data_IF_854577932708
#
_entry.id   IF_854577932708
#
_cell.length_a   1.000
_cell.length_b   1.000
_cell.length_c   1.000
_cell.angle_alpha   90.00
_cell.angle_beta   90.00
_cell.angle_gamma   90.00
#
_symmetry.space_group_name_H-M   'P 1'
#
loop_
_entity.id
_entity.type
_entity.pdbx_description
1 polymer ?
#
# COMPACT_ATOMS: atom_id res chain seq x y z
N UNK A 1 14.35 -15.89 26.10
CA UNK A 1 13.68 -16.97 26.57
C UNK A 1 14.78 -17.61 26.37
N UNK A 2 15.48 -18.02 25.34
CA UNK A 2 16.23 -18.83 24.92
C UNK A 2 17.84 -19.13 26.25
N UNK A 3 17.93 -18.09 26.70
CA UNK A 3 18.99 -18.05 28.15
C UNK A 3 18.24 -18.62 28.73
N UNK A 4 16.76 -18.89 28.74
CA UNK A 4 15.82 -19.57 29.86
C UNK A 4 15.49 -21.19 29.87
N UNK A 5 16.54 -21.76 28.42
CA UNK A 5 15.64 -22.82 27.42
C UNK A 5 14.44 -22.76 27.30
N UNK A 6 13.83 -21.72 27.00
CA UNK A 6 12.84 -21.54 26.49
C UNK A 6 12.28 -21.62 25.31
N UNK A 7 11.46 -22.04 24.44
CA UNK A 7 11.31 -21.55 22.56
C UNK A 7 10.54 -20.78 22.87
N UNK A 8 10.16 -20.10 21.90
CA UNK A 8 9.63 -18.78 21.63
C UNK A 8 9.11 -19.08 20.26
N UNK A 9 7.91 -18.48 20.04
CA UNK A 9 7.77 -18.17 18.62
C UNK A 9 6.57 -17.20 18.42
N UNK A 10 6.99 -16.03 17.59
CA UNK A 10 6.13 -14.62 17.87
C UNK A 10 5.61 -15.16 16.67
N UNK A 11 4.00 -15.28 16.30
CA UNK A 11 2.98 -15.35 15.58
C UNK A 11 1.88 -14.50 14.87
N UNK A 12 2.03 -13.72 13.86
CA UNK A 12 0.94 -13.00 13.46
C UNK A 12 -0.22 -14.04 13.04
N UNK A 13 -1.10 -13.00 13.18
CA UNK A 13 -2.61 -13.49 13.01
C UNK A 13 -3.07 -12.87 11.86
N UNK A 14 -3.87 -12.93 11.03
CA UNK A 14 -4.55 -12.31 10.45
C UNK A 14 -5.87 -12.83 10.06
N UNK A 15 -7.34 -12.25 9.96
CA UNK A 15 -8.92 -12.45 9.68
C UNK A 15 -10.22 -12.02 10.31
N UNK A 16 -9.43 -11.11 11.45
CA UNK A 16 -10.40 -10.83 12.32
C UNK A 16 -11.45 -11.92 12.92
N UNK A 17 -12.57 -11.38 13.53
CA UNK A 17 -13.30 -12.47 14.90
C UNK A 17 -13.18 -13.48 13.52
N UNK A 18 -14.67 -13.44 12.65
CA UNK A 18 -14.86 -14.53 11.38
C UNK A 18 -13.67 -15.50 10.94
N UNK A 19 -12.68 -14.66 10.72
CA UNK A 19 -10.99 -15.31 9.99
C UNK A 19 -10.69 -16.40 11.57
N UNK A 20 -10.47 -15.54 12.66
CA UNK A 20 -10.19 -16.37 13.84
C UNK A 20 -10.71 -17.81 14.00
N UNK A 21 -12.28 -17.43 13.20
CA UNK A 21 -13.31 -18.91 13.97
C UNK A 21 -12.89 -19.97 12.59
N UNK A 22 -12.99 -19.69 11.70
CA UNK A 22 -13.41 -20.64 10.10
C UNK A 22 -11.97 -20.37 9.24
N UNK A 23 -10.85 -19.89 9.51
CA UNK A 23 -9.91 -20.31 8.96
C UNK A 23 -8.80 -18.95 8.71
N UNK A 24 -8.15 -18.23 9.22
CA UNK A 24 -7.08 -17.06 9.38
C UNK A 24 -5.75 -17.28 8.73
N UNK A 25 -4.71 -15.96 7.90
CA UNK A 25 -3.68 -16.34 7.97
C UNK A 25 -2.71 -16.34 8.88
N UNK A 26 -1.83 -17.51 8.85
CA UNK A 26 -0.94 -17.35 10.16
C UNK A 26 0.71 -17.23 9.96
N UNK A 27 1.13 -16.26 10.32
CA UNK A 27 2.86 -16.02 9.93
C UNK A 27 3.72 -15.89 11.26
N UNK A 28 4.37 -17.67 11.45
CA UNK A 28 5.28 -17.97 12.61
C UNK A 28 6.48 -17.83 12.37
N UNK A 29 7.12 -16.99 13.09
CA UNK A 29 8.81 -16.96 13.32
C UNK A 29 8.75 -17.23 14.53
N UNK A 30 10.49 -16.96 14.51
CA UNK A 30 11.23 -17.41 15.98
C UNK A 30 12.40 -18.48 16.06
N UNK A 31 11.67 -19.58 16.75
CA UNK A 31 12.38 -21.23 17.54
C UNK A 31 11.62 -21.67 15.86
N UNK A 32 12.13 -22.63 15.06
CA UNK A 32 11.94 -23.14 14.18
C UNK A 32 11.33 -24.68 14.96
N UNK A 33 12.06 -25.41 16.10
CA UNK A 33 11.84 -26.35 17.10
C UNK A 33 10.16 -26.03 17.34
N UNK A 34 9.91 -24.84 17.85
CA UNK A 34 8.94 -24.50 18.29
C UNK A 34 7.85 -24.83 17.16
N UNK A 35 7.79 -24.25 16.40
CA UNK A 35 7.18 -24.59 14.95
C UNK A 35 6.41 -25.71 14.51
N UNK A 36 7.94 -26.62 14.68
CA UNK A 36 7.03 -28.00 14.21
C UNK A 36 6.51 -28.82 15.47
N UNK A 37 7.00 -28.83 16.61
CA UNK A 37 5.88 -29.13 17.43
C UNK A 37 4.37 -28.27 17.56
N UNK A 38 3.51 -28.00 16.90
CA UNK A 38 2.57 -26.92 16.80
C UNK A 38 1.95 -27.11 15.19
N UNK A 39 3.29 -27.35 14.04
CA UNK A 39 2.81 -27.15 12.81
C UNK A 39 1.53 -27.89 12.18
N UNK A 40 1.32 -28.83 12.58
CA UNK A 40 -0.06 -30.07 12.62
C UNK A 40 -1.69 -29.36 12.75
N UNK A 41 -1.12 -28.29 13.93
CA UNK A 41 -2.36 -27.97 14.42
C UNK A 41 -2.63 -26.36 13.51
N UNK A 42 -1.44 -25.20 12.99
CA UNK A 42 -1.59 -24.47 12.60
C UNK A 42 -2.04 -24.97 11.03
N UNK A 43 -1.47 -25.86 10.56
CA UNK A 43 -1.80 -26.59 8.95
C UNK A 43 -3.49 -26.36 9.10
N UNK A 44 -3.88 -27.56 10.27
CA UNK A 44 -5.31 -27.66 10.45
C UNK A 44 -6.50 -26.26 10.56
N UNK A 45 -5.89 -25.54 10.96
CA UNK A 45 -6.71 -24.27 11.70
C UNK A 45 -6.65 -23.52 10.59
N UNK A 46 -5.26 -22.72 9.67
CA UNK A 46 -5.45 -21.83 9.08
C UNK A 46 -6.85 -22.15 7.53
N UNK A 47 -6.46 -20.88 6.73
CA UNK A 47 -7.17 -20.79 5.71
C UNK A 47 -6.72 -21.89 4.66
N UNK A 48 -7.90 -22.56 4.05
CA UNK A 48 -6.68 -23.57 2.83
C UNK A 48 -8.02 -22.64 1.24
N UNK A 49 -6.94 -22.65 0.90
CA UNK A 49 -7.22 -21.82 -0.31
C UNK A 49 -6.93 -22.89 -1.88
N UNK A 50 -7.87 -23.63 -2.26
CA UNK A 50 -7.90 -24.70 -3.14
C UNK A 50 -6.63 -25.26 -3.96
N UNK A 51 -6.29 -24.16 -4.67
CA UNK A 51 -4.91 -24.59 -5.68
C UNK A 51 -3.30 -24.34 -4.82
N UNK A 52 -3.24 -23.30 -3.31
CA UNK A 52 -2.22 -22.84 -3.01
C UNK A 52 -1.85 -23.38 -1.03
N UNK A 53 -2.83 -23.99 -1.15
CA UNK A 53 -3.48 -25.24 0.03
C UNK A 53 -3.18 -23.82 1.79
N UNK A 54 -2.83 -24.26 2.71
CA UNK A 54 -2.90 -23.86 4.01
C UNK A 54 -2.23 -22.37 4.16
N UNK A 55 -3.14 -21.31 4.33
CA UNK A 55 -2.71 -19.97 4.76
C UNK A 55 -1.46 -20.07 5.98
N UNK A 56 -0.71 -21.04 6.07
CA UNK A 56 0.62 -20.53 7.35
C UNK A 56 1.81 -21.35 6.44
N UNK A 57 2.69 -20.78 6.73
CA UNK A 57 4.26 -21.16 6.71
C UNK A 57 5.39 -20.60 7.49
N UNK A 58 6.25 -21.28 8.13
CA UNK A 58 7.24 -20.57 8.87
C UNK A 58 8.05 -19.68 8.04
N UNK A 59 8.02 -18.63 8.78
CA UNK A 59 8.43 -17.08 8.60
C UNK A 59 9.76 -17.71 8.29
N UNK A 60 10.26 -17.54 9.59
CA UNK A 60 12.00 -17.16 9.70
C UNK A 60 12.71 -17.24 11.02
N UNK A 61 13.43 -16.75 11.70
CA UNK A 61 13.95 -16.71 12.90
C UNK A 61 13.79 -15.59 13.22
N UNK A 62 13.63 -15.06 14.79
CA UNK A 62 13.33 -14.19 15.31
C UNK A 62 11.76 -13.32 15.58
N UNK A 63 12.06 -12.07 15.39
CA UNK A 63 10.72 -11.23 15.04
C UNK A 63 9.89 -11.47 13.89
N UNK A 64 10.62 -12.19 13.00
CA UNK A 64 10.56 -12.44 11.38
C UNK A 64 8.82 -12.25 11.37
N UNK A 65 8.15 -13.12 11.86
CA UNK A 65 6.39 -13.22 11.69
C UNK A 65 5.97 -12.19 12.01
N UNK A 66 6.33 -11.39 13.08
CA UNK A 66 5.22 -10.30 13.84
C UNK A 66 6.25 -9.17 12.73
N UNK A 67 7.53 -8.84 11.99
CA UNK A 67 7.53 -8.04 10.75
C UNK A 67 6.70 -8.14 9.85
N UNK A 68 6.62 -9.66 9.57
CA UNK A 68 5.74 -9.66 8.14
C UNK A 68 3.82 -9.30 8.51
N UNK A 69 3.30 -9.56 9.51
CA UNK A 69 1.87 -9.14 9.60
C UNK A 69 2.06 -7.96 9.91
N UNK A 70 3.08 -7.03 10.86
CA UNK A 70 2.99 -5.53 10.53
C UNK A 70 2.77 -5.35 9.08
N UNK A 71 3.73 -5.24 7.99
CA UNK A 71 3.40 -4.54 6.73
C UNK A 71 2.43 -5.12 5.81
N UNK A 72 1.86 -6.67 6.62
CA UNK A 72 0.64 -6.57 6.05
C UNK A 72 -0.17 -5.85 6.16
N UNK A 73 -0.33 -5.14 7.23
CA UNK A 73 -1.47 -4.31 8.57
C UNK A 73 -0.60 -2.85 7.39
N UNK A 74 0.45 -2.15 7.09
CA UNK A 74 0.76 -1.25 6.19
C UNK A 74 -0.13 -1.39 4.80
N UNK A 75 0.18 -2.64 4.00
CA UNK A 75 0.05 -3.12 2.83
C UNK A 75 -2.09 -2.67 3.31
N UNK A 76 -2.30 -3.43 3.90
CA UNK A 76 -3.81 -3.24 4.49
C UNK A 76 -4.32 -1.63 4.57
N UNK A 77 -3.91 -0.95 5.22
CA UNK A 77 -4.10 0.79 5.39
C UNK A 77 -3.75 1.43 4.05
N UNK A 78 -2.91 0.88 3.25
CA UNK A 78 -2.94 1.35 1.42
C UNK A 78 -4.06 1.28 0.57
N UNK A 79 -4.52 0.11 1.08
CA UNK A 79 -5.61 -0.93 0.17
C UNK A 79 -6.59 -0.02 0.48
N UNK A 80 -7.31 0.17 2.01
CA UNK A 80 -8.59 0.69 2.40
C UNK A 80 -8.38 2.53 1.46
N UNK A 81 -7.17 3.01 2.04
CA UNK A 81 -7.36 4.80 1.43
C UNK A 81 -7.52 4.39 -0.10
N UNK A 82 -6.89 3.24 -1.19
CA UNK A 82 -7.31 3.81 -2.20
C UNK A 82 -8.49 2.98 -2.57
N UNK A 83 -9.24 2.40 -2.38
CA UNK A 83 -10.69 1.83 -2.01
C UNK A 83 -11.12 3.43 -1.65
N UNK A 84 -11.29 4.27 -0.85
CA UNK A 84 -11.35 5.29 -0.50
C UNK A 84 -11.75 6.72 -0.94
N UNK A 85 -10.45 6.73 -1.82
CA UNK A 85 -10.04 7.57 -2.79
C UNK A 85 -10.97 7.20 -4.34
N UNK A 86 -11.20 5.89 -4.96
CA UNK A 86 -11.63 5.33 -5.34
C UNK A 86 -13.06 5.58 -5.11
N UNK A 87 -13.63 5.62 -4.07
CA UNK A 87 -15.41 6.01 -3.64
C UNK A 87 -15.36 7.62 -3.90
N UNK A 88 -14.52 8.52 -3.48
CA UNK A 88 -14.52 9.71 -2.90
C UNK A 88 -14.52 10.54 -4.33
N UNK A 89 -13.74 10.24 -5.51
CA UNK A 89 -13.73 10.63 -6.76
C UNK A 89 -15.19 10.05 -7.69
N UNK A 90 -15.35 8.66 -7.87
CA UNK A 90 -16.94 8.49 -8.55
C UNK A 90 -17.90 9.22 -7.53
N UNK A 91 -17.74 9.44 -6.31
CA UNK A 91 -18.91 10.21 -5.20
C UNK A 91 -18.84 11.71 -5.58
N UNK A 92 -17.99 12.23 -5.50
CA UNK A 92 -17.93 13.75 -5.66
C UNK A 92 -17.52 14.43 -7.20
N UNK A 93 -16.57 13.49 -7.54
CA UNK A 93 -16.47 13.75 -9.20
C UNK A 93 -17.31 13.34 -10.39
N UNK A 94 -17.65 12.09 -10.19
CA UNK A 94 -18.68 11.07 -10.77
C UNK A 94 -20.29 11.61 -10.54
N UNK A 95 -20.50 12.07 -9.15
CA UNK A 95 -21.48 12.04 -9.04
C UNK A 95 -22.63 10.87 -8.71
N UNK A 96 -22.03 9.56 -8.66
CA UNK A 96 -22.75 8.51 -8.47
C UNK A 96 -23.56 8.32 -6.80
N UNK A 97 -24.54 8.21 -6.42
CA UNK A 97 -25.42 7.37 -5.83
C UNK A 97 -24.62 6.30 -5.21
N UNK A 98 -25.18 5.95 -3.85
CA UNK A 98 -24.55 4.57 -3.33
C UNK A 98 -25.12 3.62 -3.98
N UNK A 99 -26.39 3.77 -4.73
CA UNK A 99 -26.51 2.46 -5.41
C UNK A 99 -25.91 2.19 -6.25
N UNK A 100 -25.46 3.25 -7.26
CA UNK A 100 -24.32 3.05 -8.32
C UNK A 100 -23.24 2.51 -7.90
N UNK A 101 -22.67 2.88 -6.02
CA UNK A 101 -21.46 2.59 -6.06
C UNK A 101 -21.37 1.37 -5.82
N UNK A 102 -22.52 0.49 -4.93
CA UNK A 102 -22.57 -0.80 -4.83
C UNK A 102 -22.43 -1.59 -5.87
N UNK A 103 -23.26 -1.49 -6.82
CA UNK A 103 -22.77 -1.88 -8.38
C UNK A 103 -21.80 -2.04 -9.20
N UNK A 104 -21.20 -0.50 -8.45
CA UNK A 104 -19.65 -0.40 -9.56
C UNK A 104 -18.97 -1.40 -8.49
N UNK A 105 -18.50 -1.83 -7.52
CA UNK A 105 -17.68 -2.44 -6.51
C UNK A 105 -17.91 -3.79 -6.50
N UNK A 106 -19.16 -4.14 -6.54
CA UNK A 106 -19.97 -5.46 -7.08
C UNK A 106 -19.56 -5.90 -8.24
N UNK A 107 -18.99 -4.97 -9.18
CA UNK A 107 -18.87 -6.07 -10.63
C UNK A 107 -17.45 -5.36 -10.45
N UNK A 108 -16.46 -5.05 -10.05
CA UNK A 108 -15.30 -5.04 -9.87
C UNK A 108 -14.43 -6.09 -8.94
N UNK A 109 -15.28 -6.62 -8.14
CA UNK A 109 -15.41 -7.99 -7.54
C UNK A 109 -15.42 -9.17 -7.93
N UNK A 110 -15.60 -9.00 -9.26
CA UNK A 110 -15.95 -10.13 -10.00
C UNK A 110 -14.99 -10.33 -11.22
N UNK A 111 -13.99 -9.35 -11.24
CA UNK A 111 -12.50 -9.15 -12.22
C UNK A 111 -11.37 -9.08 -11.08
N UNK A 112 -10.57 -8.50 -12.07
CA UNK A 112 -9.18 -8.34 -11.57
C UNK A 112 -8.83 -7.79 -10.25
N UNK A 113 -10.31 -7.11 -9.70
CA UNK A 113 -9.73 -5.89 -7.93
C UNK A 113 -10.97 -7.57 -6.86
N UNK A 114 -11.26 -8.58 -7.71
CA UNK A 114 -11.78 -9.58 -6.84
C UNK A 114 -10.92 -9.80 -5.08
N UNK A 115 -11.68 -9.29 -4.29
CA UNK A 115 -10.70 -8.76 -2.80
C UNK A 115 -11.85 -8.52 -1.84
N UNK A 116 -11.32 -9.26 -0.53
CA UNK A 116 -12.17 -8.96 0.13
C UNK A 116 -12.68 -7.67 0.80
N UNK A 117 -11.71 -6.97 0.80
CA UNK A 117 -11.89 -5.36 0.74
C UNK A 117 -13.04 -4.52 -0.22
N UNK A 118 -12.75 -5.25 -1.13
CA UNK A 118 -13.82 -4.69 -2.48
C UNK A 118 -14.92 -5.04 -1.89
N UNK A 119 -14.98 -6.87 -2.14
CA UNK A 119 -16.55 -7.48 -1.55
C UNK A 119 -17.36 -6.33 0.06
N UNK A 120 -16.31 -6.50 0.72
CA UNK A 120 -17.10 -5.92 2.07
C UNK A 120 -17.81 -4.19 1.86
N UNK A 121 -16.70 -3.35 0.64
CA UNK A 121 -17.00 -2.22 0.48
C UNK A 121 -18.35 -2.22 -0.35
N UNK A 122 -18.65 -2.95 -1.51
CA UNK A 122 -19.84 -2.70 -2.05
C UNK A 122 -21.25 -3.17 -0.87
N UNK A 123 -20.93 -4.27 -0.06
CA UNK A 123 -22.35 -4.41 0.98
C UNK A 123 -22.72 -3.10 1.73
N UNK A 124 -21.09 -2.28 2.22
CA UNK A 124 -21.17 -1.02 2.98
C UNK A 124 -22.14 -0.28 2.29
N UNK A 125 -21.68 -0.02 0.96
CA UNK A 125 -22.75 0.86 0.35
C UNK A 125 -24.47 0.72 -0.11
N UNK A 126 -24.96 -0.78 0.29
CA UNK A 126 -26.15 -1.18 0.49
C UNK A 126 -26.83 -1.05 1.74
N UNK A 127 -26.39 -0.99 2.89
CA UNK A 127 -26.32 -0.86 3.95
C UNK A 127 -27.65 0.40 4.10
N UNK A 128 -28.71 0.27 4.64
CA UNK A 128 -29.41 1.67 4.97
C UNK A 128 -29.42 1.70 6.19
N UNK A 129 -29.82 3.11 6.87
CA UNK A 129 -29.60 3.68 8.10
C UNK A 129 -30.67 2.71 8.86
N UNK A 130 -30.74 2.01 9.89
CA UNK A 130 -32.14 1.70 10.78
C UNK A 130 -32.56 2.70 11.67
N UNK A 131 -31.67 3.12 11.96
CA UNK A 131 -32.31 4.69 12.38
C UNK A 131 -32.77 6.16 11.88
N UNK A 132 -32.83 6.20 10.58
CA UNK A 132 -33.39 7.30 9.43
C UNK A 132 -33.24 6.84 8.55
N UNK A 133 -33.30 8.13 7.53
CA UNK A 133 -33.82 7.98 6.08
C UNK A 133 -31.86 7.57 5.61
N UNK A 134 -31.45 7.23 4.50
CA UNK A 134 -30.36 7.33 3.90
C UNK A 134 -29.88 5.86 3.82
N UNK A 135 -28.47 5.81 3.68
CA UNK A 135 -27.51 4.46 3.78
C UNK A 135 -26.70 5.03 5.12
N UNK A 136 -26.24 3.83 6.28
CA UNK A 136 -25.12 4.09 7.26
C UNK A 136 -24.29 5.07 7.10
N UNK A 137 -23.34 4.58 5.68
CA UNK A 137 -21.95 4.62 5.45
C UNK A 137 -21.99 6.65 5.40
N UNK A 138 -23.01 6.87 5.06
CA UNK A 138 -23.26 8.30 5.48
C UNK A 138 -23.31 9.28 6.08
N UNK A 139 -23.61 8.47 7.13
CA UNK A 139 -24.03 9.08 8.82
C UNK A 139 -23.00 8.13 9.47
N UNK A 140 -21.55 8.05 9.05
CA UNK A 140 -20.73 7.62 9.30
C UNK A 140 -19.70 8.41 9.90
N UNK A 141 -19.05 9.22 11.02
CA UNK A 141 -18.19 9.88 11.26
C UNK A 141 -16.60 9.89 10.62
N UNK A 142 -16.36 10.61 9.47
CA UNK A 142 -15.48 10.64 8.77
C UNK A 142 -13.96 11.22 9.85
N UNK A 143 -14.13 10.10 10.95
CA UNK A 143 -12.62 10.19 12.11
C UNK A 143 -12.08 8.95 12.12
N UNK A 144 -11.29 8.53 11.32
CA UNK A 144 -10.53 7.43 11.73
C UNK A 144 -9.96 6.84 12.73
N UNK A 145 -10.02 5.84 13.41
CA UNK A 145 -8.72 5.79 14.32
C UNK A 145 -7.96 4.57 13.99
N UNK A 146 -7.14 4.64 14.69
CA UNK A 146 -5.73 3.75 14.39
C UNK A 146 -5.25 2.98 15.51
N UNK A 147 -4.82 1.63 15.66
CA UNK A 147 -4.09 0.54 16.10
C UNK A 147 -2.68 0.77 16.62
N UNK A 148 -1.82 1.54 15.78
CA UNK A 148 -0.57 1.54 15.02
C UNK A 148 0.78 0.57 14.28
N UNK A 149 0.28 -0.24 14.59
CA UNK A 149 1.00 -0.81 13.05
C UNK A 149 0.77 -0.51 11.96
N UNK A 150 -0.15 0.31 11.46
CA UNK A 150 0.10 0.95 10.32
C UNK A 150 1.32 2.13 10.53
N UNK A 151 1.11 2.86 11.20
CA UNK A 151 2.68 3.87 11.58
C UNK A 151 4.20 2.71 11.72
N UNK A 152 3.94 1.80 12.73
CA UNK A 152 5.34 0.87 12.63
C UNK A 152 6.13 0.74 11.39
N UNK A 153 4.93 0.03 10.29
CA UNK A 153 5.18 0.12 8.90
C UNK A 153 5.95 0.87 8.58
N UNK A 154 5.46 2.34 8.62
CA UNK A 154 6.13 3.70 8.21
C UNK A 154 7.34 4.08 8.70
N UNK A 155 8.00 3.84 10.04
CA UNK A 155 8.47 3.97 11.24
C UNK A 155 10.30 2.97 10.31
N UNK A 156 9.65 1.72 10.08
CA UNK A 156 10.53 0.71 9.79
C UNK A 156 10.93 1.10 8.30
N UNK A 157 10.13 1.46 7.27
CA UNK A 157 10.55 1.69 5.97
C UNK A 157 11.57 2.75 6.33
N UNK A 158 11.60 3.80 6.53
CA UNK A 158 12.02 5.22 7.30
C UNK A 158 13.51 4.33 7.58
N UNK A 159 13.73 3.64 8.58
CA UNK A 159 14.93 3.10 9.61
C UNK A 159 15.82 2.33 8.15
N UNK A 160 14.93 1.60 7.75
CA UNK A 160 15.24 0.50 6.77
C UNK A 160 16.04 1.37 5.21
N UNK A 161 15.89 2.60 5.08
CA UNK A 161 15.68 3.42 3.84
C UNK A 161 15.15 3.27 2.51
N UNK A 162 13.83 2.93 3.07
CA UNK A 162 12.83 2.20 2.11
C UNK A 162 11.61 3.05 1.65
N UNK A 163 11.42 3.85 0.61
CA UNK A 163 10.38 4.52 0.45
C UNK A 163 8.85 3.81 -0.17
N UNK A 164 8.18 4.12 1.04
CA UNK A 164 6.93 3.52 1.05
C UNK A 164 5.57 4.90 0.78
N UNK A 165 5.81 5.72 -0.33
CA UNK A 165 4.66 6.78 -0.29
C UNK A 165 3.19 6.31 -0.22
N UNK A 166 3.19 5.25 -0.59
CA UNK A 166 1.57 4.90 -0.19
C UNK A 166 1.16 4.35 0.50
N UNK A 167 1.71 3.65 1.61
CA UNK A 167 1.15 3.38 2.83
C UNK A 167 1.36 4.20 3.49
N UNK A 168 2.65 5.39 3.64
CA UNK A 168 3.02 6.52 4.44
C UNK A 168 1.60 7.67 4.52
N UNK A 169 1.28 7.82 2.92
CA UNK A 169 -0.16 9.01 2.40
C UNK A 169 -1.71 7.77 2.98
N UNK A 170 -1.72 6.89 3.70
CA UNK A 170 -2.51 6.48 4.00
C UNK A 170 -2.71 6.51 5.57
N UNK A 171 -1.47 6.81 6.32
CA UNK A 171 -1.61 7.50 7.42
C UNK A 171 -1.76 8.56 7.63
N UNK A 172 -0.77 9.67 6.85
CA UNK A 172 -1.62 10.81 7.17
C UNK A 172 -3.11 11.08 6.82
N UNK A 173 -3.58 10.03 5.72
CA UNK A 173 -5.02 10.58 5.59
C UNK A 173 -5.67 9.67 6.45
N UNK A 174 -5.40 9.35 7.63
CA UNK A 174 -5.95 9.16 8.81
C UNK A 174 -5.76 9.99 9.89
N UNK A 175 -4.52 10.85 10.22
CA UNK A 175 -4.01 11.70 10.58
C UNK A 175 -4.93 12.86 10.61
N UNK A 176 -5.27 13.21 9.41
CA UNK A 176 -6.06 14.46 9.06
C UNK A 176 -7.42 14.28 8.96
N UNK A 177 -7.92 12.79 8.65
CA UNK A 177 -9.41 12.49 9.14
C UNK A 177 -9.47 12.93 10.92
N UNK A 178 -8.73 13.10 11.71
CA UNK A 178 -8.68 12.67 12.95
C UNK A 178 -8.88 14.26 13.36
N UNK A 179 -8.68 15.44 12.34
CA UNK A 179 -8.47 16.74 12.56
C UNK A 179 -10.13 16.95 12.44
N UNK A 180 -10.93 16.91 12.54
CA UNK A 180 -12.56 16.90 12.27
C UNK A 180 -12.83 18.15 12.45
N UNK A 181 -12.87 18.62 13.71
CA UNK A 181 -13.25 19.99 13.90
C UNK A 181 -12.17 21.32 13.36
N UNK A 182 -11.11 20.77 13.13
CA UNK A 182 -10.26 21.86 12.53
C UNK A 182 -10.55 21.87 11.03
N UNK A 183 -10.71 20.56 10.22
CA UNK A 183 -11.51 20.47 9.07
C UNK A 183 -12.55 21.37 8.97
N UNK A 184 -13.45 21.24 9.50
CA UNK A 184 -15.06 22.08 9.68
C UNK A 184 -14.53 22.85 10.02
N UNK A 185 -13.77 23.52 10.24
CA UNK A 185 -13.49 25.62 10.74
C UNK A 185 -13.04 25.79 9.32
N UNK A 186 -11.80 25.32 8.67
CA UNK A 186 -11.30 25.11 7.82
C UNK A 186 -11.75 25.09 5.98
N UNK A 187 -12.94 24.75 5.89
CA UNK A 187 -14.02 24.33 4.96
C UNK A 187 -14.90 25.91 5.26
N UNK A 188 -15.38 26.73 6.24
CA UNK A 188 -15.79 28.26 6.23
C UNK A 188 -14.46 28.88 5.84
N UNK A 189 -13.53 28.80 5.95
CA UNK A 189 -12.48 29.66 5.35
C UNK A 189 -12.22 29.71 3.69
N UNK A 190 -11.84 28.56 3.63
CA UNK A 190 -11.00 27.94 1.90
C UNK A 190 -12.22 27.48 1.21
N UNK A 191 -13.17 28.57 0.76
CA UNK A 191 -14.04 28.82 -0.40
C UNK A 191 -13.99 28.95 -1.40
N UNK A 192 -14.28 28.41 -2.34
CA UNK A 192 -13.63 28.25 -3.54
C UNK A 192 -14.60 27.66 -4.73
N UNK A 193 -14.12 28.18 -6.24
CA UNK A 193 -14.50 27.09 -7.30
C UNK A 193 -14.12 25.74 -7.46
N UNK A 194 -14.05 24.68 -6.87
CA UNK A 194 -12.99 23.73 -6.75
C UNK A 194 -13.40 23.03 -8.66
N UNK A 195 -14.81 23.12 -8.95
CA UNK A 195 -14.99 22.08 -10.09
C UNK A 195 -14.20 22.72 -11.29
N UNK A 196 -13.70 21.72 -12.17
CA UNK A 196 -12.99 22.14 -13.61
C UNK A 196 -14.26 22.08 -14.36
N UNK A 197 -15.26 22.26 -14.76
CA UNK A 197 -16.53 22.57 -14.81
C UNK A 197 -16.59 21.81 -16.31
N UNK A 198 -15.97 20.98 -16.30
CA UNK A 198 -15.61 19.68 -17.58
C UNK A 198 -16.75 18.51 -17.23
N UNK A 199 -17.66 18.27 -18.03
CA UNK A 199 -18.05 17.43 -18.15
C UNK A 199 -17.57 15.87 -17.98
N UNK A 200 -18.08 15.30 -16.91
CA UNK A 200 -17.76 13.76 -17.13
C UNK A 200 -18.68 12.32 -17.35
N UNK A 201 -18.18 11.57 -18.28
CA UNK A 201 -18.76 10.54 -18.50
C UNK A 201 -18.48 9.87 -17.87
N UNK A 202 -19.74 8.90 -16.77
CA UNK A 202 -19.58 8.37 -16.07
C UNK A 202 -18.66 7.14 -16.45
N UNK A 203 -19.30 6.47 -17.15
CA UNK A 203 -18.29 5.05 -17.58
C UNK A 203 -17.25 5.45 -17.86
N UNK A 204 -16.92 5.83 -18.72
CA UNK A 204 -15.10 6.15 -18.96
C UNK A 204 -14.47 6.64 -17.69
N UNK A 205 -15.05 7.26 -16.42
CA UNK A 205 -14.39 7.18 -15.01
C UNK A 205 -14.82 6.28 -14.25
N UNK A 206 -15.85 5.10 -14.34
CA UNK A 206 -15.76 4.19 -13.58
C UNK A 206 -14.02 3.57 -13.93
N UNK A 207 -14.45 3.23 -15.55
CA UNK A 207 -13.51 2.25 -15.77
C UNK A 207 -11.95 3.19 -15.29
N UNK A 208 -11.58 4.31 -15.47
CA UNK A 208 -10.70 4.84 -15.51
C UNK A 208 -10.21 4.87 -13.77
N UNK A 209 -10.54 5.09 -13.12
CA UNK A 209 -10.86 4.97 -11.53
C UNK A 209 -10.63 3.04 -11.14
N UNK A 210 -11.02 2.20 -11.55
CA UNK A 210 -10.86 0.91 -12.08
C UNK A 210 -9.44 0.53 -12.16
N UNK A 211 -8.69 1.42 -12.97
CA UNK A 211 -7.01 0.99 -13.61
C UNK A 211 -6.57 2.01 -12.63
N UNK A 212 -6.92 2.75 -12.00
CA UNK A 212 -5.71 3.88 -11.63
C UNK A 212 -5.78 3.00 -10.07
N UNK A 213 -6.83 2.81 -9.40
CA UNK A 213 -6.97 1.74 -7.93
C UNK A 213 -6.23 0.82 -8.55
N UNK A 214 -5.98 0.02 -9.48
CA UNK A 214 -5.49 -1.34 -9.63
C UNK A 214 -4.30 -1.04 -9.80
N UNK A 215 -3.76 -0.01 -10.64
CA UNK A 215 -2.01 0.53 -10.88
C UNK A 215 -1.26 1.07 -8.89
N UNK A 216 -2.67 1.90 -9.00
CA UNK A 216 -2.34 2.15 -7.07
C UNK A 216 -1.70 1.36 -6.48
N UNK A 217 -2.00 0.13 -6.66
CA UNK A 217 -2.57 -1.44 -5.39
C UNK A 217 -1.27 -2.03 -5.48
N UNK A 218 -0.72 -2.32 -7.36
CA UNK A 218 0.50 -2.14 -7.60
C UNK A 218 1.78 -1.90 -6.64
N UNK A 219 1.71 -1.36 -6.94
CA UNK A 219 2.97 0.25 -5.85
C UNK A 219 2.77 -0.08 -4.53
N UNK A 220 1.59 -0.04 -3.97
CA UNK A 220 1.69 -0.33 -2.85
C UNK A 220 2.19 -1.75 -2.05
N UNK A 221 2.11 -2.76 -2.95
CA UNK A 221 2.37 -3.94 -2.57
C UNK A 221 4.15 -4.19 -2.69
N UNK A 222 4.00 -3.48 -3.93
CA UNK A 222 5.85 -3.58 -4.33
C UNK A 222 6.59 -2.86 -3.04
N UNK A 223 6.26 -1.56 -2.51
CA UNK A 223 6.59 -1.21 -1.27
C UNK A 223 6.49 -1.68 -0.03
N UNK A 224 5.74 -2.61 -0.07
CA UNK A 224 5.57 -3.67 1.01
C UNK A 224 6.36 -4.49 1.13
N UNK A 225 6.60 -5.30 -0.01
CA UNK A 225 7.40 -6.32 -0.51
C UNK A 225 9.10 -5.83 -0.02
N UNK A 226 9.23 -4.89 -0.83
CA UNK A 226 10.86 -3.81 -0.49
C UNK A 226 10.96 -4.21 0.95
N UNK A 227 10.20 -3.28 1.72
CA UNK A 227 10.05 -3.43 3.33
C UNK A 227 10.92 -4.56 3.84
N UNK A 228 9.93 -6.02 3.61
CA UNK A 228 10.24 -7.05 4.11
C UNK A 228 11.58 -7.31 3.89
N UNK A 229 12.10 -7.35 2.35
CA UNK A 229 12.85 -7.80 1.60
C UNK A 229 14.48 -7.01 2.20
N UNK A 230 14.53 -5.97 2.45
CA UNK A 230 15.38 -5.17 3.41
C UNK A 230 15.52 -5.46 4.69
N UNK A 231 14.37 -5.75 5.44
CA UNK A 231 14.62 -5.95 6.61
C UNK A 231 14.89 -7.82 7.04
N UNK A 232 14.48 -8.64 5.86
CA UNK A 232 14.88 -9.97 5.59
C UNK A 232 16.56 -9.45 5.43
N UNK A 233 17.16 -9.00 4.43
CA UNK A 233 18.67 -8.84 4.41
C UNK A 233 19.44 -8.70 5.72
N UNK A 234 18.67 -7.26 5.91
CA UNK A 234 19.52 -6.74 7.77
C UNK A 234 20.06 -7.78 8.40
N UNK A 235 18.72 -8.36 8.86
CA UNK A 235 18.65 -9.50 9.69
C UNK A 235 19.26 -11.20 9.15
N UNK A 236 19.56 -11.02 7.80
CA UNK A 236 19.74 -12.24 7.50
C UNK A 236 18.70 -13.47 7.66
N UNK A 237 17.50 -13.20 7.50
CA UNK A 237 16.41 -14.34 7.91
C UNK A 237 15.85 -15.18 6.72
N UNK A 238 16.16 -14.85 5.68
CA UNK A 238 16.06 -15.52 4.43
C UNK A 238 14.70 -15.55 3.76
N UNK A 239 14.08 -14.62 4.38
CA UNK A 239 12.47 -14.84 3.66
C UNK A 239 11.89 -14.87 2.48
N UNK A 240 11.23 -16.13 2.17
CA UNK A 240 10.65 -16.18 0.73
C UNK A 240 9.34 -15.32 0.73
N UNK A 241 9.41 -14.10 -0.17
CA UNK A 241 8.36 -13.45 -0.67
C UNK A 241 7.72 -14.16 -1.24
N UNK A 242 7.13 -14.83 -2.19
CA UNK A 242 6.43 -15.87 -2.85
C UNK A 242 5.71 -16.66 -1.92
N UNK A 243 6.19 -17.48 -0.92
CA UNK A 243 5.65 -17.63 0.04
C UNK A 243 4.63 -17.05 0.87
N UNK A 244 5.27 -15.91 1.40
CA UNK A 244 4.47 -15.13 2.23
C UNK A 244 3.11 -14.47 1.39
N UNK A 245 3.17 -14.15 -0.24
CA UNK A 245 2.32 -13.95 -0.94
C UNK A 245 1.13 -14.95 -1.08
N UNK A 246 1.61 -16.47 -0.94
CA UNK A 246 0.60 -17.33 -0.89
C UNK A 246 -0.19 -17.50 0.53
N UNK A 247 0.21 -17.34 1.64
CA UNK A 247 -0.21 -17.26 2.63
C UNK A 247 -1.24 -16.15 2.84
N UNK A 248 -1.03 -15.35 1.67
CA UNK A 248 -2.22 -14.19 2.14
C UNK A 248 -3.18 -14.23 1.21
N UNK A 249 -3.01 -15.14 0.42
CA UNK A 249 -4.44 -15.58 -0.79
C UNK A 249 -5.16 -15.87 0.11
N UNK A 250 -5.28 -16.19 1.36
CA UNK A 250 -6.75 -16.91 2.11
C UNK A 250 -6.68 -16.55 3.61
N UNK A 251 -7.33 -16.57 3.92
CA UNK A 251 -7.67 -15.99 5.81
C UNK A 251 -7.20 -14.72 6.49
N UNK A 252 -6.78 -13.69 5.65
CA UNK A 252 -5.92 -12.45 6.08
C UNK A 252 -7.37 -11.31 4.91
N UNK A 253 -7.01 -9.85 5.72
CA UNK A 253 -7.62 -8.90 5.31
C UNK A 253 -7.53 -8.42 4.26
N UNK A 254 -6.35 -8.89 3.31
CA UNK A 254 -5.62 -8.21 2.22
C UNK A 254 -6.02 -9.09 0.73
N UNK A 255 -6.45 -10.40 1.44
CA UNK A 255 -6.81 -11.85 0.24
C UNK A 255 -7.60 -11.04 -0.62
N UNK A 256 -6.90 -11.37 -1.81
CA UNK A 256 -7.20 -11.12 -3.11
C UNK A 256 -6.50 -12.27 -4.18
N UNK A 257 -7.55 -12.39 -5.30
CA UNK A 257 -7.15 -12.85 -6.34
C UNK A 257 -5.43 -12.39 -7.12
N UNK A 258 -5.40 -11.37 -6.37
CA UNK A 258 -3.99 -10.24 -7.44
C UNK A 258 -2.77 -11.14 -6.19
N UNK A 259 -2.96 -11.98 -5.75
CA UNK A 259 -1.67 -12.56 -4.83
C UNK A 259 -1.44 -13.26 -5.39
N UNK A 260 -1.83 -14.16 -6.09
CA UNK A 260 -1.33 -15.24 -6.85
C UNK A 260 -1.02 -15.10 -7.81
N UNK A 261 -1.00 -13.68 -8.30
CA UNK A 261 0.46 -13.16 -9.28
C UNK A 261 1.39 -12.88 -9.10
N UNK A 262 1.67 -11.76 -7.63
CA UNK A 262 2.28 -11.89 -6.84
C UNK A 262 3.17 -13.05 -6.80
N UNK A 263 2.63 -14.09 -6.40
CA UNK A 263 3.37 -15.49 -6.31
C UNK A 263 3.70 -16.16 -7.30
N UNK A 264 3.07 -15.73 -8.48
CA UNK A 264 4.18 -16.49 -9.62
C UNK A 264 5.28 -15.28 -9.78
N UNK A 265 4.83 -13.80 -9.78
CA UNK A 265 6.26 -13.00 -10.26
C UNK A 265 7.62 -13.62 -9.45
N UNK A 266 7.41 -14.10 -7.91
CA UNK A 266 8.51 -14.47 -7.35
C UNK A 266 8.84 -15.47 -7.45
N UNK A 267 8.13 -16.67 -7.67
CA UNK A 267 8.08 -18.01 -8.58
C UNK A 267 9.41 -18.06 -9.80
N UNK A 268 8.84 -17.17 -10.66
CA UNK A 268 9.61 -16.94 -11.78
C UNK A 268 10.89 -16.17 -11.42
N UNK A 269 11.02 -14.96 -10.19
CA UNK A 269 12.04 -14.46 -9.95
C UNK A 269 12.36 -14.13 -8.22
N UNK A 270 13.03 -15.34 -7.60
CA UNK A 270 12.34 -14.70 -6.22
C UNK A 270 13.54 -13.95 -6.13
N UNK A 271 14.82 -13.38 -7.08
CA UNK A 271 15.57 -12.42 -6.68
C UNK A 271 14.97 -11.00 -6.84
N UNK A 272 13.97 -10.90 -7.25
CA UNK A 272 13.02 -9.61 -8.27
C UNK A 272 13.22 -8.05 -7.41
N UNK A 273 14.13 -7.51 -7.53
CA UNK A 273 14.29 -6.05 -7.37
C UNK A 273 13.23 -5.65 -6.63
N UNK A 274 12.34 -5.67 -7.66
CA UNK A 274 11.18 -4.56 -7.15
C UNK A 274 9.72 -5.30 -8.04
N UNK A 275 8.62 -5.54 -7.35
CA UNK A 275 7.37 -6.19 -8.26
C UNK A 275 7.07 -5.27 -9.63
N UNK A 276 7.08 -4.06 -9.43
CA UNK A 276 6.92 -3.11 -11.05
C UNK A 276 7.97 -3.40 -11.86
N UNK A 277 8.92 -4.51 -12.15
CA UNK A 277 9.90 -5.23 -13.04
C UNK A 277 9.49 -6.40 -13.26
N UNK A 278 8.19 -7.07 -12.93
CA UNK A 278 8.20 -8.09 -13.10
C UNK A 278 7.40 -8.17 -14.62
N UNK A 279 7.45 -8.67 -15.60
CA UNK A 279 7.08 -8.64 -17.20
C UNK A 279 5.64 -8.32 -17.08
N UNK A 280 4.81 -9.08 -16.01
CA UNK A 280 3.33 -9.08 -16.33
C UNK A 280 3.07 -7.68 -15.42
N UNK A 281 3.17 -7.49 -14.44
CA UNK A 281 3.24 -6.35 -13.84
C UNK A 281 3.42 -4.99 -14.57
N UNK A 282 4.63 -4.86 -14.97
CA UNK A 282 5.07 -3.72 -15.76
C UNK A 282 3.86 -3.74 -16.98
N UNK A 283 3.65 -4.76 -17.72
CA UNK A 283 2.63 -4.74 -18.68
C UNK A 283 1.46 -3.79 -18.71
N UNK A 284 0.95 -4.67 -17.14
CA UNK A 284 -0.31 -4.17 -16.64
C UNK A 284 -0.22 -2.41 -16.12
N UNK A 285 0.75 -1.79 -15.88
CA UNK A 285 0.90 -0.08 -15.50
C UNK A 285 0.87 0.31 -16.50
N UNK A 286 1.47 -0.11 -17.42
CA UNK A 286 1.69 0.07 -18.72
C UNK A 286 0.61 0.67 -19.52
N UNK A 287 -0.10 -0.73 -19.48
CA UNK A 287 -1.88 -0.58 -19.90
C UNK A 287 -2.75 0.48 -19.38
N UNK A 288 -2.35 0.80 -18.11
CA UNK A 288 -3.23 1.53 -17.06
C UNK A 288 -2.83 2.75 -16.90
N UNK A 289 -1.42 3.04 -17.32
CA UNK A 289 -1.04 4.83 -17.00
C UNK A 289 -1.46 5.94 -17.23
N UNK A 290 -2.29 5.74 -18.34
CA UNK A 290 -3.09 7.07 -19.07
C UNK A 290 -4.16 7.24 -18.31
N UNK A 291 -4.87 5.89 -17.67
CA UNK A 291 -6.32 6.20 -17.11
C UNK A 291 -6.07 6.76 -16.28
N UNK A 292 -4.89 6.00 -14.58
CA UNK A 292 -4.57 6.58 -13.82
C UNK A 292 -4.05 8.39 -13.97
N UNK A 293 -3.43 8.62 -14.85
CA UNK A 293 -3.21 10.23 -14.78
C UNK A 293 -4.37 10.86 -14.86
N UNK A 294 -5.23 10.50 -15.87
CA UNK A 294 -6.50 11.63 -15.89
C UNK A 294 -7.20 11.72 -14.50
N UNK A 295 -7.13 10.11 -14.04
CA UNK A 295 -7.89 10.20 -12.78
C UNK A 295 -6.97 11.14 -11.51
N UNK A 296 -5.67 11.06 -10.95
CA UNK A 296 -5.10 12.09 -10.68
C UNK A 296 -5.23 13.37 -10.86
N UNK A 297 -5.11 13.80 -12.36
CA UNK A 297 -5.31 15.09 -12.27
C UNK A 297 -6.84 15.71 -12.75
N UNK A 298 -7.90 15.17 -13.17
CA UNK A 298 -9.21 15.04 -12.84
C UNK A 298 -9.91 15.57 -10.83
N UNK A 299 -8.51 14.50 -10.54
CA UNK A 299 -9.46 14.70 -8.98
C UNK A 299 -8.91 15.87 -8.48
N UNK A 300 -7.60 16.39 -8.93
CA UNK A 300 -6.59 17.72 -8.91
C UNK A 300 -7.60 19.27 -9.03
N UNK A 301 -8.36 18.60 -10.40
CA UNK A 301 -8.82 19.89 -10.71
C UNK A 301 -10.22 20.12 -10.51
N UNK A 302 -10.73 18.96 -9.77
CA UNK A 302 -11.83 18.74 -9.13
C UNK A 302 -11.68 18.99 -6.97
N UNK A 303 -10.71 19.77 -6.81
CA UNK A 303 -10.37 19.65 -5.21
C UNK A 303 -10.61 18.22 -4.64
N UNK A 304 -10.52 17.12 -5.12
CA UNK A 304 -10.95 16.18 -4.87
C UNK A 304 -9.21 15.51 -3.92
N UNK A 305 -9.12 15.42 -3.22
CA UNK A 305 -7.87 15.01 -3.07
C UNK A 305 -7.96 12.81 -2.89
N UNK A 306 -6.35 12.78 -3.55
CA UNK A 306 -6.10 11.52 -3.62
C UNK A 306 -4.77 11.03 -3.09
N UNK A 307 -4.03 11.18 -2.09
CA UNK A 307 -3.08 11.39 -1.67
C UNK A 307 -2.15 10.21 -2.03
N UNK A 308 -2.85 8.71 -1.83
CA UNK A 308 -2.47 7.61 -1.98
C UNK A 308 -1.97 7.11 -3.63
N UNK A 309 -3.09 7.42 -4.60
CA UNK A 309 -3.27 7.43 -6.05
C UNK A 309 -2.20 7.88 -6.61
N UNK A 310 -2.03 9.74 -6.43
CA UNK A 310 -1.02 10.78 -6.51
C UNK A 310 0.12 9.97 -6.17
N UNK A 311 0.52 9.50 -4.58
CA UNK A 311 2.11 9.20 -4.19
C UNK A 311 2.42 8.14 -4.62
N UNK A 312 1.47 6.76 -5.42
CA UNK A 312 2.13 5.98 -6.63
C UNK A 312 2.40 6.18 -7.42
N UNK A 313 1.43 7.32 -8.14
CA UNK A 313 2.23 7.49 -9.37
C UNK A 313 3.30 8.20 -9.55
N UNK A 314 3.95 9.03 -8.29
CA UNK A 314 4.68 9.84 -7.83
C UNK A 314 6.25 8.66 -8.12
N UNK A 315 5.59 7.56 -7.16
CA UNK A 315 6.75 6.43 -6.83
C UNK A 315 6.88 5.35 -8.46
N UNK A 316 5.99 5.26 -9.32
CA UNK A 316 6.43 4.87 -10.63
C UNK A 316 6.92 5.87 -11.15
N UNK A 317 6.74 6.84 -11.29
CA UNK A 317 7.66 7.61 -12.44
C UNK A 317 8.90 7.77 -11.85
N UNK A 318 9.07 8.06 -10.32
CA UNK A 318 10.22 8.56 -10.05
C UNK A 318 11.31 6.69 -10.41
N UNK A 319 10.65 5.66 -9.59
CA UNK A 319 11.11 4.81 -10.23
C UNK A 319 11.52 4.28 -11.55
N UNK A 320 10.82 4.37 -12.52
CA UNK A 320 11.06 4.20 -14.15
C UNK A 320 12.36 5.00 -14.68
N UNK A 321 12.70 6.26 -13.74
CA UNK A 321 13.55 7.53 -14.52
C UNK A 321 15.08 7.27 -14.10
N UNK A 322 15.59 6.76 -15.42
CA UNK A 322 17.36 6.75 -15.27
C UNK A 322 17.96 8.21 -14.68
N UNK A 323 17.15 9.36 -14.40
CA UNK A 323 18.06 10.63 -14.09
C UNK A 323 16.60 11.12 -13.30
N UNK A 324 16.59 11.50 -11.82
CA UNK A 324 16.06 12.17 -11.02
C UNK A 324 16.85 13.75 -10.78
N UNK A 325 16.06 14.66 -9.87
CA UNK A 325 16.31 15.31 -10.01
C UNK A 325 17.91 15.91 -8.42
N UNK A 326 17.56 14.55 -8.11
CA UNK A 326 18.24 14.73 -7.12
C UNK A 326 20.05 15.35 -6.76
N UNK A 327 20.87 15.28 -8.27
CA UNK A 327 21.83 16.36 -8.96
C UNK A 327 21.91 17.46 -8.30
N UNK A 328 20.73 18.26 -8.30
CA UNK A 328 20.65 19.32 -7.75
C UNK A 328 20.52 19.25 -6.50
N UNK A 329 20.10 18.29 -5.26
CA UNK A 329 20.02 18.53 -3.84
C UNK A 329 21.50 18.23 -3.89
N UNK A 330 22.21 17.04 -4.29
CA UNK A 330 23.51 16.61 -4.17
C UNK A 330 24.45 17.90 -4.52
N UNK A 331 24.18 19.10 -5.54
CA UNK A 331 24.92 19.96 -5.64
C UNK A 331 24.71 20.77 -4.76
N UNK A 332 23.67 21.36 -4.10
CA UNK A 332 23.14 22.07 -3.18
C UNK A 332 24.11 22.20 -1.46
N UNK A 333 23.70 20.68 -1.50
CA UNK A 333 24.78 19.91 -0.16
C UNK A 333 25.65 19.96 -0.35
N UNK A 334 26.86 20.00 -1.07
CA UNK A 334 27.62 20.15 -1.45
C UNK A 334 28.73 21.79 -1.25
N UNK A 335 27.96 22.88 -1.94
CA UNK A 335 28.00 24.12 -1.63
C UNK A 335 27.40 24.85 -0.31
N UNK A 336 26.72 24.52 0.04
CA UNK A 336 26.38 24.97 1.96
C UNK A 336 27.48 24.16 2.60
N UNK A 337 27.35 22.78 2.69
CA UNK A 337 27.65 21.48 3.82
C UNK A 337 29.29 21.04 3.34
N UNK A 338 29.90 21.41 2.07
CA UNK A 338 30.95 20.35 1.56
C UNK A 338 30.60 18.98 2.11
N UNK A 339 29.69 18.84 2.14
CA UNK A 339 29.55 17.24 1.66
C UNK A 339 29.65 16.12 0.45
N UNK A 340 30.67 16.86 -0.16
CA UNK A 340 30.92 15.97 -1.54
C UNK A 340 30.21 15.56 -2.70
N UNK A 341 30.27 14.82 -3.68
CA UNK A 341 29.24 14.55 -4.51
C UNK A 341 29.99 13.19 -5.32
N UNK A 342 29.55 12.48 -6.19
CA UNK A 342 29.73 11.81 -7.19
C UNK A 342 29.47 12.23 -8.24
N UNK A 343 30.56 11.59 -9.39
CA UNK A 343 30.12 12.26 -11.18
C UNK A 343 29.82 10.65 -11.97
N UNK A 344 28.70 11.33 -12.81
CA UNK A 344 28.89 9.83 -13.96
C UNK A 344 29.80 9.95 -14.82
N UNK A 345 31.14 10.56 -14.93
CA UNK A 345 31.70 10.55 -15.77
C UNK A 345 32.88 10.08 -15.39
N UNK A 346 33.10 9.96 -14.50
CA UNK A 346 34.38 9.13 -13.72
C UNK A 346 34.33 9.05 -12.18
N UNK A 347 34.71 7.88 -11.57
CA UNK A 347 34.29 7.42 -10.36
C UNK A 347 35.32 8.49 -9.24
N UNK A 348 34.99 8.57 -8.42
CA UNK A 348 35.60 9.33 -7.11
C UNK A 348 34.37 10.03 -6.32
N UNK A 349 34.75 10.68 -4.88
CA UNK A 349 34.22 11.74 -4.67
C UNK A 349 34.49 13.05 -4.73
N UNK A 350 34.07 14.36 -4.95
CA UNK A 350 34.54 15.41 -5.51
C UNK A 350 33.64 16.14 -4.56
N UNK A 351 34.37 17.56 -4.27
CA UNK A 351 33.81 18.58 -3.76
C UNK A 351 34.28 19.72 -4.87
N UNK A 352 33.15 20.86 -4.97
CA UNK A 352 33.68 22.00 -5.98
C UNK A 352 33.47 23.24 -4.59
N UNK A 353 34.44 24.45 -4.97
CA UNK A 353 34.32 25.78 -4.38
C UNK A 353 33.13 26.78 -4.80
N UNK A 354 32.60 25.84 -4.63
CA UNK A 354 30.94 26.77 -5.74
C UNK A 354 31.08 28.39 -4.97
N UNK A 355 31.22 28.94 -3.88
CA UNK A 355 31.33 30.09 -3.22
C UNK A 355 32.18 30.71 -4.36
N UNK A 356 33.29 30.16 -4.38
CA UNK A 356 34.64 31.18 -4.99
C UNK A 356 34.52 31.27 -6.29
N UNK A 357 34.17 29.97 -7.11
CA UNK A 357 34.02 30.19 -8.54
C UNK A 357 32.69 30.89 -9.16
N UNK A 358 31.41 31.44 -8.45
CA UNK A 358 30.60 31.78 -8.69
C UNK A 358 30.65 33.36 -8.30
N UNK A 359 31.57 33.42 -7.37
CA UNK A 359 31.79 35.05 -7.55
C UNK A 359 33.11 35.43 -7.58
N UNK A 360 33.48 34.68 -8.48
CA UNK A 360 34.74 35.19 -8.77
C UNK A 360 35.17 35.28 -10.55
N UNK A 361 33.66 36.24 -10.93
CA UNK A 361 33.30 36.30 -12.47
C UNK A 361 32.52 37.88 -12.04
N UNK A 362 32.51 38.40 -10.48
CA UNK A 362 32.50 40.14 -10.53
C UNK A 362 33.81 40.32 -9.98
#
# INVERSE_FOLDING_TARGET
MEERGLLYLGMGVSGGEEGARHGPSMMPGGSLEAYQYIEDILLKVSAQVPDSGPCVTYIGKAGSGNFVKMVHNGIEYGDMQLIAEAYDVLKSVGKLTNGELQQVFAEWNKGELLSFLVEITADIFSIKDDQGEGYLVDKVLDKTGMKGTGKWTVQQAAELCVAAPTIEASLDSRFLSGLKDERVAASKIFQGDYSSGETVDKAQLIEDVRKALYASKICSYAQGMNIIKAKSTEKGWGLNLGELARIWKGGCIIRASFLDRIKKAYDRNGELANLLIDPEFAQEIMDRQAAWRRVVCLAINNGVSTPGMSASLAYFDSYRRDRLPANLVQAQRDYFGAHTYERVDMPGSFHTEWYKIANSKI
#
